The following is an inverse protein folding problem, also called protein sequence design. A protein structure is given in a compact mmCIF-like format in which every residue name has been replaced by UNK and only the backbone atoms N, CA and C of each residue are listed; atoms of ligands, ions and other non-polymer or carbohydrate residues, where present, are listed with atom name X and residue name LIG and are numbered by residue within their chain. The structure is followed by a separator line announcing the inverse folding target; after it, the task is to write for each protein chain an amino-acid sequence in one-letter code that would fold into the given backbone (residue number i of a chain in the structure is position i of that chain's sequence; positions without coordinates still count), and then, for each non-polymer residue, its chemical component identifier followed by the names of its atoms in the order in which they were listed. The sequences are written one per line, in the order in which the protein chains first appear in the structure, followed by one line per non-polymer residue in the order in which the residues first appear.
data_IF_617670321529
#
_entry.id   IF_617670321529
#
_cell.length_a   1.000
_cell.length_b   1.000
_cell.length_c   1.000
_cell.angle_alpha   90.00
_cell.angle_beta   90.00
_cell.angle_gamma   90.00
#
_symmetry.space_group_name_H-M   'P 1'
#
loop_
_entity.id
_entity.type
_entity.pdbx_description
1 polymer ?
#
# COMPACT_ATOMS: atom_id res chain seq x y z
N UNK A 1 -8.21 10.32 -21.29
CA UNK A 1 -8.98 10.08 -20.24
C UNK A 1 -10.51 10.45 -21.00
N UNK A 2 -10.53 11.64 -22.01
CA UNK A 2 -12.05 11.71 -22.18
C UNK A 2 -12.10 10.75 -23.66
N UNK A 3 -11.81 9.85 -24.17
CA UNK A 3 -11.84 9.03 -25.37
C UNK A 3 -12.49 7.57 -24.26
N UNK A 4 -11.43 7.26 -23.22
CA UNK A 4 -11.89 6.41 -22.41
C UNK A 4 -13.29 6.16 -21.61
N UNK A 5 -13.59 7.26 -21.39
CA UNK A 5 -15.03 7.84 -21.05
C UNK A 5 -16.11 7.67 -21.69
N UNK A 6 -15.79 7.93 -22.79
CA UNK A 6 -16.63 7.18 -24.38
C UNK A 6 -16.54 6.73 -24.54
N UNK A 7 -16.55 4.91 -23.82
CA UNK A 7 -15.84 3.56 -23.88
C UNK A 7 -14.75 3.29 -24.83
N UNK A 8 -13.88 3.94 -25.24
CA UNK A 8 -12.69 3.62 -26.05
C UNK A 8 -12.05 2.79 -25.19
N UNK A 9 -11.70 1.48 -25.75
CA UNK A 9 -11.25 0.37 -24.79
C UNK A 9 -9.30 0.53 -25.00
N UNK A 10 -9.20 0.96 -26.23
CA UNK A 10 -7.74 1.26 -26.21
C UNK A 10 -7.00 2.44 -25.67
N UNK A 11 -8.72 3.53 -25.11
CA UNK A 11 -7.81 4.26 -24.39
C UNK A 11 -7.58 4.09 -23.06
N UNK A 12 -8.80 3.32 -22.22
CA UNK A 12 -8.65 2.21 -21.25
C UNK A 12 -8.04 1.84 -20.95
N UNK A 13 -7.29 1.09 -21.90
CA UNK A 13 -6.03 -0.16 -21.83
C UNK A 13 -4.91 0.96 -21.65
N UNK A 14 -4.67 2.07 -22.47
CA UNK A 14 -3.39 2.69 -22.08
C UNK A 14 -3.48 3.28 -20.44
N UNK A 15 -4.01 4.05 -19.94
CA UNK A 15 -4.92 3.99 -18.68
C UNK A 15 -4.11 2.82 -17.63
N UNK A 16 -4.77 1.80 -18.21
CA UNK A 16 -4.72 0.51 -17.23
C UNK A 16 -2.97 0.70 -17.46
N UNK A 17 -2.24 0.60 -18.67
CA UNK A 17 -0.76 0.24 -18.43
C UNK A 17 0.18 1.41 -17.58
N UNK A 18 -0.55 2.81 -17.88
CA UNK A 18 0.16 3.86 -17.42
C UNK A 18 0.37 3.55 -15.49
N UNK A 19 -1.02 2.91 -15.04
CA UNK A 19 -1.56 3.45 -13.69
C UNK A 19 -0.90 1.73 -12.50
N UNK A 20 -0.67 1.05 -13.72
CA UNK A 20 -0.88 -0.69 -12.76
C UNK A 20 0.33 -0.68 -12.08
N UNK A 21 1.46 0.17 -11.71
CA UNK A 21 2.79 -0.22 -10.93
C UNK A 21 2.08 0.93 -10.14
N UNK A 22 1.61 2.08 -10.26
CA UNK A 22 1.45 3.10 -9.44
C UNK A 22 0.10 2.16 -8.09
N UNK A 23 -0.73 1.57 -8.94
CA UNK A 23 -1.81 1.26 -8.44
C UNK A 23 -1.85 -0.17 -7.53
N UNK A 24 -0.62 -1.27 -7.98
CA UNK A 24 0.05 -2.65 -7.48
C UNK A 24 0.66 -2.24 -6.52
N UNK A 25 1.68 -0.91 -6.55
CA UNK A 25 2.05 -0.79 -5.14
C UNK A 25 1.41 -0.35 -4.38
N UNK A 26 0.57 0.81 -4.46
CA UNK A 26 -0.48 0.75 -3.15
C UNK A 26 -0.99 -0.27 -2.46
N UNK A 27 -1.44 -1.48 -3.66
CA UNK A 27 -2.36 -2.39 -2.75
C UNK A 27 -0.99 -3.31 -1.92
N UNK A 28 -0.21 -3.78 -2.96
CA UNK A 28 1.33 -4.42 -1.79
C UNK A 28 1.37 -4.24 -0.24
N UNK A 29 1.47 -2.43 -0.54
CA UNK A 29 1.74 -1.65 1.14
C UNK A 29 0.58 -2.13 1.56
N UNK A 30 -0.21 -2.11 0.84
CA UNK A 30 -1.53 -1.94 2.15
C UNK A 30 -2.15 -3.56 2.64
N UNK A 31 -1.65 -4.82 1.51
CA UNK A 31 -2.14 -5.74 2.05
C UNK A 31 -0.81 -6.84 2.43
N UNK A 32 0.10 -6.74 2.16
CA UNK A 32 1.37 -6.92 2.55
C UNK A 32 1.98 -8.36 1.99
N UNK A 33 1.50 -8.71 0.75
CA UNK A 33 1.41 -9.73 -0.35
C UNK A 33 1.24 -9.70 -1.67
N UNK A 34 2.20 -10.39 -2.49
CA UNK A 34 1.87 -10.07 -3.96
C UNK A 34 1.01 -10.37 -4.86
N UNK A 35 0.11 -11.58 -4.01
CA UNK A 35 -1.25 -12.20 -4.62
C UNK A 35 -2.74 -11.16 -4.13
N UNK A 36 -2.27 -11.04 -2.97
CA UNK A 36 -3.84 -10.38 -2.93
C UNK A 36 -3.37 -8.99 -3.83
N UNK A 37 -2.30 -8.60 -3.86
CA UNK A 37 -1.86 -7.13 -4.19
C UNK A 37 -2.31 -7.32 -5.97
N UNK A 38 -2.15 -7.95 -6.52
CA UNK A 38 -2.57 -7.84 -7.77
C UNK A 38 -3.66 -8.30 -8.24
N UNK A 39 -4.83 -8.93 -7.16
CA UNK A 39 -6.10 -9.48 -7.59
C UNK A 39 -6.83 -7.81 -6.93
N UNK A 40 -6.45 -7.07 -6.14
CA UNK A 40 -6.80 -5.96 -5.80
C UNK A 40 -6.39 -4.61 -6.78
N UNK A 41 -5.26 -5.06 -8.14
CA UNK A 41 -5.02 -4.35 -8.35
C UNK A 41 -5.89 -4.21 -9.42
N UNK A 42 -6.02 -5.38 -10.17
CA UNK A 42 -6.94 -5.98 -11.01
C UNK A 42 -8.45 -5.42 -10.59
N UNK A 43 -8.89 -5.46 -9.50
CA UNK A 43 -10.36 -5.33 -9.11
C UNK A 43 -10.53 -4.00 -8.82
N UNK A 44 -9.17 -2.89 -8.75
CA UNK A 44 -9.74 -1.81 -8.87
C UNK A 44 -9.62 -1.28 -10.37
N UNK A 45 -8.84 -1.57 -11.54
CA UNK A 45 -9.60 -1.35 -12.95
C UNK A 45 -10.35 -1.47 -13.23
N UNK A 46 -11.60 -2.75 -12.64
CA UNK A 46 -12.43 -3.69 -13.03
C UNK A 46 -13.59 -2.26 -12.91
N UNK A 47 -13.49 -2.01 -10.72
CA UNK A 47 -14.13 -0.97 -10.77
C UNK A 47 -14.07 0.66 -11.06
N UNK A 48 -13.06 0.66 -11.79
CA UNK A 48 -12.58 2.49 -12.43
C UNK A 48 -12.92 2.24 -13.62
N UNK A 49 -13.02 1.13 -14.63
CA UNK A 49 -13.64 0.91 -15.30
C UNK A 49 -15.20 1.19 -15.50
N UNK A 50 -16.05 0.49 -14.52
CA UNK A 50 -17.15 0.52 -14.53
C UNK A 50 -17.95 2.09 -13.86
N UNK A 51 -17.01 2.60 -13.43
CA UNK A 51 -17.30 3.59 -12.58
C UNK A 51 -16.94 4.73 -13.45
N UNK A 52 -15.73 4.93 -14.86
CA UNK A 52 -15.29 5.74 -14.75
C UNK A 52 -16.38 6.98 -15.71
N UNK A 53 -17.33 6.79 -16.20
CA UNK A 53 -18.61 7.37 -16.67
C UNK A 53 -19.05 8.68 -15.47
N UNK A 54 -18.78 8.11 -14.26
CA UNK A 54 -19.12 9.16 -13.41
C UNK A 54 -18.05 10.14 -12.59
N UNK A 55 -16.77 9.93 -13.60
CA UNK A 55 -15.73 10.00 -12.82
C UNK A 55 -15.88 11.50 -13.34
N UNK A 56 -15.40 12.30 -12.12
CA UNK A 56 -15.74 14.10 -12.22
C UNK A 56 -13.99 14.18 -12.90
N UNK A 57 -13.90 15.02 -14.41
CA UNK A 57 -12.54 15.23 -14.35
C UNK A 57 -12.30 16.64 -14.05
N UNK A 58 -12.97 17.76 -13.53
CA UNK A 58 -11.76 18.47 -12.29
C UNK A 58 -11.01 18.14 -11.53
N UNK A 59 -11.26 16.62 -10.78
CA UNK A 59 -10.44 15.83 -10.07
C UNK A 59 -9.05 15.23 -10.88
N UNK A 60 -8.44 15.24 -10.02
CA UNK A 60 -6.65 14.25 -10.67
C UNK A 60 -7.37 12.82 -11.11
N UNK A 61 -6.87 12.57 -12.20
CA UNK A 61 -7.80 10.71 -12.33
C UNK A 61 -7.14 9.86 -11.51
N UNK A 62 -5.30 9.79 -11.10
CA UNK A 62 -4.73 9.35 -10.24
C UNK A 62 -5.28 9.10 -8.73
N UNK A 63 -5.46 10.43 -8.05
CA UNK A 63 -6.58 10.32 -7.23
C UNK A 63 -7.68 9.59 -7.15
N UNK A 64 -8.63 9.78 -8.06
CA UNK A 64 -9.80 8.96 -7.87
C UNK A 64 -9.32 7.09 -7.95
N UNK A 65 -7.98 7.02 -8.93
CA UNK A 65 -8.18 5.65 -9.12
C UNK A 65 -7.58 5.24 -7.58
N UNK A 66 -6.50 5.47 -7.20
CA UNK A 66 -6.37 5.36 -5.88
C UNK A 66 -6.76 5.25 -4.60
N UNK A 67 -7.98 6.10 -5.08
CA UNK A 67 -9.17 6.18 -3.51
C UNK A 67 -9.56 4.86 -3.82
N UNK A 68 -10.15 4.48 -5.45
CA UNK A 68 -11.07 3.04 -5.27
C UNK A 68 -9.84 1.74 -4.47
N UNK A 69 -8.73 2.04 -5.00
CA UNK A 69 -7.96 0.96 -4.95
C UNK A 69 -7.59 0.86 -2.96
N UNK A 70 -7.50 1.98 -2.42
CA UNK A 70 -7.11 2.27 -1.12
C UNK A 70 -8.80 1.68 -0.25
N UNK A 71 -9.92 2.01 -1.12
CA UNK A 71 -11.02 1.57 -0.16
C UNK A 71 -11.18 -0.02 -0.22
N UNK A 72 -10.54 -0.60 -1.36
CA UNK A 72 -10.81 -2.14 -2.06
C UNK A 72 -10.21 -2.66 -0.92
N UNK A 73 -9.03 -2.28 -0.50
CA UNK A 73 -7.73 -2.93 0.38
C UNK A 73 -8.26 -2.29 1.91
N UNK A 74 -8.87 -1.35 2.08
CA UNK A 74 -9.62 -1.55 3.70
C UNK A 74 -10.85 -2.54 3.71
N UNK A 75 -11.62 -2.97 2.78
CA UNK A 75 -12.53 -3.67 2.56
C UNK A 75 -12.26 -5.31 2.43
N UNK A 76 -11.23 -5.46 1.99
CA UNK A 76 -10.85 -6.73 2.05
C UNK A 76 -10.21 -7.33 3.07
N UNK A 77 -9.12 -6.32 4.16
CA UNK A 77 -8.63 -6.37 5.13
C UNK A 77 -9.78 -6.89 6.36
N UNK A 78 -10.84 -6.07 6.22
CA UNK A 78 -11.98 -6.12 7.05
C UNK A 78 -13.25 -7.68 6.96
N UNK A 79 -12.78 -7.98 5.39
CA UNK A 79 -13.44 -9.35 5.32
C UNK A 79 -12.55 -10.33 5.52
N UNK A 80 -11.37 -10.56 5.71
CA UNK A 80 -10.57 -11.37 6.18
C UNK A 80 -10.24 -11.61 7.72
N UNK A 81 -10.67 -10.23 8.27
CA UNK A 81 -10.90 -10.16 9.76
C UNK A 81 -12.18 -11.17 10.51
N UNK A 82 -13.05 -11.58 9.60
CA UNK A 82 -14.33 -12.19 9.46
C UNK A 82 -14.01 -13.77 9.93
N UNK A 83 -14.36 -14.61 10.79
CA UNK A 83 -14.08 -15.81 10.63
C UNK A 83 -14.90 -16.44 9.22
N UNK A 84 -13.95 -16.57 8.23
CA UNK A 84 -14.15 -17.50 6.98
C UNK A 84 -13.23 -18.31 6.52
N UNK A 85 -13.42 -19.60 6.64
CA UNK A 85 -12.30 -20.77 6.23
C UNK A 85 -11.40 -19.92 5.62
N UNK A 86 -9.87 -20.08 5.92
CA UNK A 86 -8.85 -20.03 4.83
C UNK A 86 -8.31 -20.81 3.69
N UNK A 87 -8.41 -20.59 3.09
CA UNK A 87 -7.53 -21.63 1.85
C UNK A 87 -6.40 -20.81 2.15
N UNK A 88 -5.53 -21.98 1.92
CA UNK A 88 -3.68 -21.61 1.98
C UNK A 88 -3.43 -20.32 0.77
N UNK A 89 -3.13 -19.58 1.43
CA UNK A 89 -2.16 -18.58 0.11
C UNK A 89 -0.75 -19.18 0.18
N UNK A 90 -1.00 -19.79 -1.09
CA UNK A 90 0.79 -19.88 -1.66
C UNK A 90 1.30 -19.05 -1.60
N UNK A 91 2.87 -18.48 -1.16
CA UNK A 91 3.60 -17.36 -1.47
C UNK A 91 4.38 -17.33 -3.11
N UNK A 92 3.58 -16.32 -3.17
CA UNK A 92 3.98 -15.97 -4.86
C UNK A 92 5.25 -15.21 -4.55
N UNK A 93 6.56 -15.57 -5.36
CA UNK A 93 7.88 -14.83 -5.62
C UNK A 93 7.78 -13.41 -5.70
N UNK A 94 8.36 -12.34 -5.01
CA UNK A 94 8.97 -11.00 -5.50
C UNK A 94 8.76 -11.06 -6.84
N UNK A 95 8.38 -10.05 -8.12
CA UNK A 95 9.41 -9.57 -9.01
C UNK A 95 10.32 -8.71 -8.76
N UNK A 96 11.34 -8.90 -9.53
CA UNK A 96 12.46 -8.22 -9.32
C UNK A 96 12.77 -7.00 -10.00
N UNK A 97 12.40 -5.80 -9.01
CA UNK A 97 12.85 -4.51 -10.10
C UNK A 97 14.47 -4.24 -10.55
N UNK A 98 15.19 -4.22 -11.75
CA UNK A 98 16.33 -4.16 -12.31
C UNK A 98 16.81 -3.97 -11.34
N UNK A 99 18.45 -4.97 -11.68
CA UNK A 99 19.93 -4.95 -11.90
C UNK A 99 20.31 -3.80 -11.02
N UNK A 100 20.85 -3.96 -9.54
CA UNK A 100 21.16 -3.67 -8.37
C UNK A 100 22.59 -5.14 -8.25
N UNK A 101 23.56 -4.81 -7.75
CA UNK A 101 24.46 -5.51 -7.43
C UNK A 101 23.40 -6.51 -6.05
N UNK A 102 23.80 -7.86 -5.80
CA UNK A 102 22.83 -8.91 -5.31
C UNK A 102 22.93 -8.24 -3.72
N UNK A 103 24.00 -7.68 -2.93
CA UNK A 103 24.04 -7.02 -1.83
C UNK A 103 23.20 -5.88 -1.65
N UNK A 104 23.28 -5.22 -2.52
CA UNK A 104 21.84 -4.03 -2.60
C UNK A 104 20.57 -4.26 -2.77
N UNK A 105 20.72 -5.57 -3.36
CA UNK A 105 19.00 -5.84 -3.49
C UNK A 105 18.30 -6.21 -2.10
N UNK A 106 19.59 -7.22 -0.96
CA UNK A 106 18.97 -7.83 -0.13
C UNK A 106 18.71 -6.81 0.93
N UNK A 107 19.76 -5.54 0.68
CA UNK A 107 20.26 -4.75 1.59
C UNK A 107 18.42 -3.67 1.56
N UNK A 108 17.95 -4.15 -0.19
CA UNK A 108 16.67 -3.01 -0.16
C UNK A 108 15.37 -3.79 0.27
N UNK A 109 15.36 -5.37 0.22
CA UNK A 109 14.31 -6.26 0.53
C UNK A 109 14.30 -6.59 2.06
N UNK A 110 15.68 -6.08 2.52
CA UNK A 110 15.66 -5.92 4.71
C UNK A 110 14.77 -4.82 4.66
N UNK A 111 15.13 -3.49 4.25
CA UNK A 111 14.36 -2.27 4.33
C UNK A 111 12.83 -2.90 4.20
N UNK A 112 12.47 -2.56 2.48
CA UNK A 112 11.19 -3.28 2.81
C UNK A 112 10.18 -3.87 3.64
N UNK A 113 10.47 -4.88 3.66
CA UNK A 113 10.30 -6.31 4.78
C UNK A 113 10.06 -5.06 6.11
N UNK A 114 10.94 -4.53 7.01
CA UNK A 114 10.97 -3.35 7.81
C UNK A 114 9.79 -2.93 7.92
N UNK A 115 9.89 -2.03 6.96
CA UNK A 115 8.48 -0.98 6.39
C UNK A 115 7.47 -1.64 6.28
N UNK A 116 7.54 -3.07 5.71
CA UNK A 116 5.84 -3.32 5.45
C UNK A 116 5.37 -4.04 7.69
N UNK A 117 6.52 -4.46 8.03
CA UNK A 117 6.24 -4.73 9.62
C UNK A 117 5.47 -3.66 10.12
N UNK A 118 6.45 -2.48 10.03
CA UNK A 118 5.89 -1.43 10.60
C UNK A 118 4.27 -0.85 10.58
N UNK A 119 4.30 -1.29 9.01
CA UNK A 119 2.57 -0.36 8.31
C UNK A 119 1.99 -1.52 9.13
N UNK A 120 1.94 -2.72 9.38
CA UNK A 120 1.01 -4.34 10.02
C UNK A 120 0.47 -3.50 10.74
N UNK A 121 1.48 -2.67 11.71
CA UNK A 121 0.85 -2.43 13.40
C UNK A 121 0.19 -1.46 13.24
N UNK A 122 -0.37 -0.78 12.46
CA UNK A 122 -1.42 0.29 11.86
C UNK A 122 -2.80 -0.22 11.76
N UNK A 123 -3.53 0.63 12.13
CA UNK A 123 -5.16 0.34 11.62
C UNK A 123 -5.07 0.65 10.41
N UNK A 124 -5.89 0.02 9.52
CA UNK A 124 -5.86 0.21 7.81
C UNK A 124 -6.29 1.29 7.76
N UNK A 125 -6.64 2.27 7.81
CA UNK A 125 -7.17 3.55 7.60
C UNK A 125 -5.99 4.75 8.00
N UNK A 126 -5.32 4.49 9.01
CA UNK A 126 -4.22 5.26 9.39
C UNK A 126 -2.93 4.72 8.29
N UNK A 127 -2.76 3.32 8.26
CA UNK A 127 -1.58 2.81 6.93
C UNK A 127 -2.70 3.42 5.58
N UNK A 128 -3.43 3.52 5.14
CA UNK A 128 -3.77 4.25 4.31
C UNK A 128 -3.41 5.50 4.20
N UNK A 129 -4.08 6.14 4.74
CA UNK A 129 -3.57 7.48 5.24
C UNK A 129 -2.16 7.93 5.18
N UNK A 130 -1.18 6.86 5.64
CA UNK A 130 0.07 7.26 5.96
C UNK A 130 0.72 6.77 4.39
N UNK A 131 -0.06 5.87 3.86
CA UNK A 131 1.16 5.42 2.43
C UNK A 131 0.26 6.54 1.31
N UNK A 132 -1.01 7.14 1.43
CA UNK A 132 -1.06 8.06 0.22
C UNK A 132 -0.36 9.19 0.99
N UNK A 133 -0.34 9.84 2.07
CA UNK A 133 0.84 10.50 2.46
C UNK A 133 2.48 10.76 1.43
N UNK A 134 2.94 9.64 2.01
CA UNK A 134 4.62 9.43 2.36
C UNK A 134 4.59 9.04 0.53
N UNK A 135 4.16 7.85 -0.04
CA UNK A 135 4.35 7.44 -1.59
C UNK A 135 3.86 8.03 -2.72
N UNK A 136 2.85 8.77 -2.04
CA UNK A 136 1.89 9.58 -3.09
C UNK A 136 2.12 10.91 -3.28
N UNK A 137 2.53 11.65 -2.40
CA UNK A 137 2.56 13.14 -1.81
C UNK A 137 0.86 14.07 -1.82
N UNK A 138 -0.28 13.03 -1.47
CA UNK A 138 -1.45 13.56 -1.52
C UNK A 138 -1.27 14.53 -0.24
N UNK A 139 -2.20 15.65 -0.78
CA UNK A 139 -2.18 16.90 0.20
C UNK A 139 -3.45 16.24 1.78
N UNK A 140 -3.78 16.92 2.41
CA UNK A 140 -4.29 16.24 3.57
C UNK A 140 -6.22 16.12 3.15
N UNK A 141 -6.29 17.11 1.96
CA UNK A 141 -7.63 17.18 1.39
C UNK A 141 -7.88 16.22 0.67
N UNK A 142 -6.78 16.01 -0.42
CA UNK A 142 -7.05 14.41 -1.45
C UNK A 142 -6.85 13.33 -0.68
N UNK A 143 -6.41 13.22 0.40
CA UNK A 143 -6.41 11.79 1.61
C UNK A 143 -7.97 12.19 1.96
N UNK A 144 -8.54 13.00 2.99
CA UNK A 144 -10.02 13.05 3.50
C UNK A 144 -10.56 12.80 2.18
N UNK A 145 -10.69 13.20 1.24
CA UNK A 145 -11.44 13.00 -0.10
C UNK A 145 -11.66 11.58 -0.93
N UNK A 146 -10.33 11.01 -0.35
CA UNK A 146 -10.12 9.43 -1.17
C UNK A 146 -10.43 8.55 0.10
N UNK A 147 -10.27 8.45 1.50
CA UNK A 147 -10.75 8.11 2.51
C UNK A 147 -12.02 8.46 2.98
N UNK A 148 -12.97 9.19 2.37
CA UNK A 148 -14.26 9.76 2.85
C UNK A 148 -14.36 10.15 4.03
N UNK A 149 -13.39 11.08 4.63
CA UNK A 149 -13.34 11.74 6.30
C UNK A 149 -12.66 13.36 6.01
N UNK A 150 -13.08 13.88 7.18
CA UNK A 150 -12.41 15.22 6.95
C UNK A 150 -11.36 14.66 7.24
N UNK A 151 -10.48 16.51 7.18
CA UNK A 151 -9.11 17.12 7.16
C UNK A 151 -8.71 16.74 8.21
N UNK A 152 -9.61 17.32 9.33
CA UNK A 152 -9.33 17.30 10.61
C UNK A 152 -9.11 15.52 11.57
N UNK A 153 -9.71 14.73 10.59
CA UNK A 153 -9.87 13.49 10.90
C UNK A 153 -8.08 12.92 10.30
N UNK A 154 -8.14 13.53 9.03
CA UNK A 154 -6.74 12.78 8.25
C UNK A 154 -5.85 13.33 9.31
N UNK A 155 -5.83 14.54 9.69
CA UNK A 155 -4.51 15.19 10.89
C UNK A 155 -4.30 14.64 11.97
N UNK A 156 -5.04 14.15 12.74
CA UNK A 156 -5.17 13.11 13.24
C UNK A 156 -4.74 11.92 13.38
N UNK A 157 -5.22 11.14 12.76
CA UNK A 157 -4.40 10.11 12.22
C UNK A 157 -3.22 9.78 11.75
N UNK A 158 -2.92 11.00 10.92
CA UNK A 158 -1.28 10.97 10.42
C UNK A 158 -0.55 11.18 11.32
N UNK A 159 -1.11 12.18 12.90
CA UNK A 159 -0.09 12.42 13.93
C UNK A 159 -0.47 10.94 14.92
N UNK A 160 -1.19 10.52 15.43
CA UNK A 160 -1.31 8.98 15.97
C UNK A 160 0.12 7.90 15.05
N UNK A 161 -0.16 7.83 13.80
CA UNK A 161 0.25 7.00 12.77
C UNK A 161 1.99 7.65 13.17
N UNK A 162 2.39 8.20 13.04
CA UNK A 162 3.87 8.72 13.19
C UNK A 162 4.21 8.44 14.55
N UNK A 163 3.47 8.60 15.32
CA UNK A 163 3.87 8.32 16.68
C UNK A 163 3.66 7.28 17.04
N UNK A 164 2.84 6.18 16.39
CA UNK A 164 3.00 4.79 16.95
C UNK A 164 4.03 4.22 15.88
N UNK A 165 4.74 4.71 14.57
CA UNK A 165 5.59 3.83 14.01
C UNK A 165 7.21 4.62 14.44
N UNK A 166 6.96 5.56 15.62
CA UNK A 166 8.41 6.03 15.85
C UNK A 166 8.90 5.35 17.05
N UNK A 167 7.71 5.06 18.23
CA UNK A 167 7.73 3.94 18.88
C UNK A 167 8.08 2.75 18.30
N UNK A 168 7.21 1.94 17.15
CA UNK A 168 7.97 0.53 16.75
C UNK A 168 8.84 0.75 16.60
N UNK A 169 9.24 1.59 15.62
CA UNK A 169 11.15 1.72 15.06
C UNK A 169 12.41 1.78 16.16
N UNK A 170 11.53 2.45 17.73
CA UNK A 170 12.88 1.81 18.28
C UNK A 170 12.61 0.72 19.06
N UNK A 171 11.68 0.27 19.52
CA UNK A 171 11.67 -1.07 20.00
C UNK A 171 12.43 -1.71 19.07
N UNK A 172 12.45 -2.01 17.79
CA UNK A 172 12.93 -2.87 16.69
C UNK A 172 14.75 -2.86 16.54
N UNK A 173 15.04 -1.48 16.96
CA UNK A 173 16.21 -1.28 16.91
C UNK A 173 16.78 -2.04 18.05
N UNK A 174 16.59 -1.38 19.17
CA UNK A 174 16.48 -2.00 20.39
C UNK A 174 16.72 -3.66 20.62
N UNK A 175 15.72 -4.22 19.83
CA UNK A 175 15.86 -5.74 19.67
C UNK A 175 16.88 -6.22 19.02
N UNK A 176 17.02 -5.02 17.62
CA UNK A 176 18.11 -5.97 16.67
C UNK A 176 19.82 -5.44 17.49
N UNK A 177 19.67 -4.63 17.93
CA UNK A 177 20.79 -4.37 19.22
C UNK A 177 20.65 -5.67 20.08
N UNK A 178 20.31 -5.68 21.24
CA UNK A 178 20.15 -7.43 21.46
C UNK A 178 20.29 -8.53 20.97
N UNK A 179 20.04 -8.97 19.89
CA UNK A 179 20.24 -9.75 19.46
C UNK A 179 21.80 -10.14 18.45
N UNK A 180 22.47 -8.75 18.19
CA UNK A 180 23.67 -8.76 18.06
C UNK A 180 24.72 -9.00 18.47
N UNK A 181 24.17 -8.46 19.75
CA UNK A 181 25.41 -8.35 21.15
C UNK A 181 25.07 -10.28 21.76
N UNK A 182 24.17 -10.99 22.01
CA UNK A 182 23.79 -12.32 22.40
C UNK A 182 24.91 -12.81 21.25
N UNK A 183 25.00 -13.09 19.76
CA UNK A 183 25.91 -13.52 18.61
C UNK A 183 26.96 -13.51 18.88
N UNK A 184 27.46 -12.28 19.26
CA UNK A 184 28.78 -11.57 19.60
C UNK A 184 29.53 -12.71 20.71
N UNK A 185 28.90 -12.58 21.39
CA UNK A 185 29.07 -13.46 22.84
C UNK A 185 29.26 -15.12 22.40
N UNK A 186 27.96 -15.42 21.52
CA UNK A 186 28.12 -17.15 21.62
C UNK A 186 29.72 -17.53 20.26
N UNK A 187 29.77 -16.52 19.87
CA UNK A 187 30.79 -16.55 18.62
C UNK A 187 32.14 -16.51 19.48
N UNK A 188 32.89 -15.60 20.38
CA UNK A 188 33.96 -15.45 21.11
C UNK A 188 34.03 -16.42 22.57
N UNK A 189 32.77 -17.62 22.70
CA UNK A 189 33.51 -17.90 23.54
C UNK A 189 33.57 -20.08 23.44
#
# INVERSE_FOLDING_TARGET
MNRARKGDDLAFSNLVEAYHRPVYNLCYRMLGNAGDAEDAAQETFIRAYKGLHRYDSSRKFSTWLLSIASNYCIDQHRRKKLPTFSYDALETPNLPEKAMGMEAMMMQEEKQAQVSELLDKLGQKDKAAVVLRYWYDYSYDEIAESLSMSVSAVKSRLHRARKELAQEWIVSQESSMARKRTQYEQTTA
#
